data_IF_970789175953
#
_entry.id   IF_970789175953
#
_cell.length_a   1.000
_cell.length_b   1.000
_cell.length_c   1.000
_cell.angle_alpha   90.00
_cell.angle_beta   90.00
_cell.angle_gamma   90.00
#
_symmetry.space_group_name_H-M   'P 1'
#
loop_
_entity.id
_entity.type
_entity.pdbx_description
1 polymer ?
#
# COMPACT_ATOMS: atom_id res chain seq x y z
N UNK A 1 2.96 -13.79 30.45
CA UNK A 1 4.15 -13.16 29.12
C UNK A 1 4.83 -12.58 29.82
N UNK A 2 4.84 -11.93 31.15
CA UNK A 2 5.46 -11.00 32.08
C UNK A 2 7.23 -11.49 32.52
N UNK A 3 7.42 -12.87 32.40
CA UNK A 3 8.40 -13.48 33.32
C UNK A 3 9.97 -13.17 32.87
N UNK A 4 10.12 -13.14 31.51
CA UNK A 4 10.98 -13.08 30.45
C UNK A 4 11.57 -11.97 30.24
N UNK A 5 10.79 -10.85 29.61
CA UNK A 5 11.56 -9.48 29.71
C UNK A 5 12.22 -8.74 31.02
N UNK A 6 12.24 -9.39 32.03
CA UNK A 6 12.78 -9.05 33.31
C UNK A 6 14.68 -10.10 33.02
N UNK A 7 14.26 -10.72 33.10
CA UNK A 7 15.18 -11.54 32.77
C UNK A 7 16.78 -11.37 31.94
N UNK A 8 15.83 -10.60 30.99
CA UNK A 8 16.32 -10.32 29.59
C UNK A 8 17.41 -8.92 29.77
N UNK A 9 17.01 -8.05 30.82
CA UNK A 9 17.29 -6.80 30.88
C UNK A 9 18.06 -6.83 32.04
N UNK A 10 18.34 -7.65 32.78
CA UNK A 10 19.66 -8.10 33.54
C UNK A 10 20.69 -8.22 33.47
N UNK A 11 20.67 -9.56 32.54
CA UNK A 11 21.84 -9.93 31.62
C UNK A 11 22.24 -9.16 30.88
N UNK A 12 21.69 -7.93 29.84
CA UNK A 12 21.95 -7.18 29.46
C UNK A 12 22.90 -6.24 29.78
N UNK A 13 22.37 -5.32 30.77
CA UNK A 13 22.98 -4.78 32.03
C UNK A 13 24.00 -5.52 32.79
N UNK A 14 24.57 -6.36 33.20
CA UNK A 14 25.32 -6.84 33.32
C UNK A 14 26.78 -7.19 32.12
N UNK A 15 26.24 -7.51 31.22
CA UNK A 15 26.95 -7.71 29.59
C UNK A 15 27.72 -6.40 29.46
N UNK A 16 27.38 -5.16 29.58
CA UNK A 16 27.34 -3.81 29.46
C UNK A 16 28.59 -3.59 30.44
N UNK A 17 28.00 -3.26 31.81
CA UNK A 17 28.78 -2.93 32.74
C UNK A 17 30.12 -3.88 32.83
N UNK A 18 30.01 -5.15 32.41
CA UNK A 18 31.48 -6.10 32.40
C UNK A 18 32.34 -5.37 31.39
N UNK A 19 31.60 -4.87 30.35
CA UNK A 19 32.23 -4.53 28.87
C UNK A 19 32.90 -2.94 29.33
N UNK A 20 32.41 -2.29 30.31
CA UNK A 20 32.85 -0.88 30.78
C UNK A 20 33.89 -1.14 31.70
N UNK A 21 33.97 -2.31 32.32
CA UNK A 21 34.99 -2.17 33.25
C UNK A 21 36.39 -2.80 32.51
N UNK A 22 36.23 -3.88 31.67
CA UNK A 22 37.21 -3.82 30.80
C UNK A 22 37.67 -2.64 30.05
N UNK A 23 36.64 -1.97 29.49
CA UNK A 23 37.31 -0.58 28.71
C UNK A 23 38.05 -0.11 29.83
N UNK A 24 37.64 0.20 30.98
CA UNK A 24 38.13 1.23 31.96
C UNK A 24 39.99 0.75 32.56
N UNK A 25 39.57 -0.62 32.43
CA UNK A 25 40.93 -1.14 32.64
C UNK A 25 42.14 -1.43 31.99
N UNK A 26 41.52 -1.58 30.48
CA UNK A 26 42.31 -1.14 29.10
C UNK A 26 42.80 0.30 28.67
N UNK A 27 41.95 1.10 29.77
CA UNK A 27 42.32 2.65 29.21
C UNK A 27 43.61 3.05 30.49
N UNK A 28 43.28 2.14 31.76
CA UNK A 28 44.25 2.05 32.50
C UNK A 28 45.65 2.17 32.38
N UNK A 29 45.72 0.80 31.68
CA UNK A 29 47.04 -0.16 30.93
C UNK A 29 47.96 0.96 29.79
N UNK A 30 47.32 1.74 29.55
CA UNK A 30 48.29 3.12 28.80
C UNK A 30 49.37 3.74 29.53
N UNK A 31 50.55 3.21 29.37
CA UNK A 31 51.24 3.54 30.05
C UNK A 31 51.81 4.53 30.88
N UNK A 32 51.84 5.02 31.96
CA UNK A 32 53.43 5.80 32.37
C UNK A 32 54.36 5.48 32.37
N UNK A 33 55.42 6.08 31.67
CA UNK A 33 56.59 5.93 31.20
C UNK A 33 57.14 6.07 32.18
N UNK A 34 58.10 5.47 33.13
CA UNK A 34 58.44 5.39 33.79
C UNK A 34 59.81 4.13 33.42
N UNK A 35 61.22 5.07 33.02
CA UNK A 35 62.40 4.17 32.56
C UNK A 35 62.81 3.51 33.63
N UNK A 36 62.11 1.91 33.50
CA UNK A 36 62.89 0.92 34.13
C UNK A 36 64.10 0.20 33.62
N UNK A 37 65.76 0.92 34.51
CA UNK A 37 66.82 0.31 33.94
C UNK A 37 67.42 -1.35 34.28
N UNK A 38 67.16 -2.11 33.44
CA UNK A 38 67.70 -3.77 33.67
C UNK A 38 68.78 -3.75 34.67
N UNK A 39 67.80 -4.39 36.05
CA UNK A 39 69.26 -5.42 36.52
C UNK A 39 69.36 -6.89 36.10
N UNK A 40 70.47 -6.69 35.89
CA UNK A 40 71.02 -8.35 35.76
C UNK A 40 70.73 -8.95 36.86
N UNK A 41 69.82 -10.05 37.75
CA UNK A 41 69.96 -10.95 38.14
C UNK A 41 68.64 -11.57 38.54
N UNK A 42 67.99 -12.59 37.82
CA UNK A 42 67.24 -13.97 38.39
C UNK A 42 66.57 -14.62 37.35
N UNK A 43 67.20 -15.68 37.39
CA UNK A 43 66.19 -16.39 36.49
C UNK A 43 65.18 -17.43 36.49
N UNK A 44 63.94 -17.52 35.44
CA UNK A 44 63.24 -18.43 35.44
C UNK A 44 62.03 -17.51 35.76
N UNK A 45 61.29 -17.22 34.20
CA UNK A 45 59.79 -17.32 34.06
C UNK A 45 59.90 -16.61 32.69
N UNK A 46 59.54 -17.02 31.90
CA UNK A 46 58.56 -16.91 30.31
C UNK A 46 57.71 -16.50 29.95
N UNK A 47 57.37 -15.16 30.70
CA UNK A 47 55.93 -14.42 30.50
C UNK A 47 55.76 -14.05 28.52
N UNK A 48 55.02 -14.51 28.03
CA UNK A 48 54.51 -14.01 26.99
C UNK A 48 54.22 -12.78 26.64
N UNK A 49 55.15 -11.87 26.34
CA UNK A 49 54.74 -10.11 26.35
C UNK A 49 54.77 -9.88 24.89
N UNK A 50 53.63 -9.70 23.65
CA UNK A 50 53.96 -9.60 22.46
C UNK A 50 54.52 -8.07 22.35
N UNK A 51 55.90 -7.60 22.32
CA UNK A 51 56.47 -5.91 21.32
C UNK A 51 57.74 -6.49 20.48
N UNK A 52 57.15 -5.31 19.64
CA UNK A 52 58.47 -4.93 18.83
C UNK A 52 58.84 -4.40 19.14
N UNK A 53 60.65 -4.41 18.64
CA UNK A 53 61.28 -3.19 18.90
C UNK A 53 61.98 -2.38 18.09
N UNK A 54 61.99 -1.03 18.21
CA UNK A 54 62.65 -0.61 17.36
C UNK A 54 64.22 -0.51 16.88
N UNK A 55 64.72 -0.42 16.14
CA UNK A 55 66.31 -0.38 16.12
C UNK A 55 67.37 -0.02 16.68
N UNK A 56 66.71 1.19 18.18
CA UNK A 56 67.02 1.76 19.37
C UNK A 56 66.70 1.24 20.44
N UNK A 57 66.01 -0.20 20.28
CA UNK A 57 65.36 -0.68 21.48
C UNK A 57 64.19 -0.47 22.64
N UNK A 58 63.87 0.84 21.86
CA UNK A 58 62.51 1.38 22.88
C UNK A 58 60.96 0.17 22.01
N UNK A 59 60.25 0.00 23.64
CA UNK A 59 59.24 -0.94 23.43
C UNK A 59 58.30 0.51 22.64
N UNK A 60 57.20 -0.66 21.87
CA UNK A 60 56.03 -0.15 21.57
C UNK A 60 54.90 -1.06 21.40
N UNK A 61 53.59 -0.12 22.33
CA UNK A 61 52.59 -1.22 22.28
C UNK A 61 51.90 -1.80 20.75
N UNK A 62 51.21 -2.75 20.66
CA UNK A 62 51.33 -3.50 19.62
C UNK A 62 49.94 -2.68 18.82
N UNK A 63 50.04 -2.05 18.15
CA UNK A 63 49.03 -1.23 17.30
C UNK A 63 48.15 -2.21 16.82
N UNK A 64 48.69 -3.51 16.18
CA UNK A 64 48.09 -4.31 15.39
C UNK A 64 47.04 -5.12 16.39
N UNK A 65 47.63 -5.67 17.57
CA UNK A 65 46.44 -6.04 18.71
C UNK A 65 45.35 -5.48 18.81
N UNK A 66 45.52 -4.01 18.99
CA UNK A 66 44.35 -3.78 19.28
C UNK A 66 43.55 -3.51 18.01
N UNK A 67 43.69 -3.16 17.27
CA UNK A 67 43.34 -3.22 15.60
C UNK A 67 42.69 -4.73 15.36
N UNK A 68 43.06 -5.59 15.70
CA UNK A 68 42.68 -6.62 15.44
C UNK A 68 41.52 -6.90 16.99
N UNK A 69 41.53 -6.36 17.90
CA UNK A 69 39.91 -6.40 18.57
C UNK A 69 39.22 -5.24 18.33
N UNK A 70 39.79 -4.12 17.96
CA UNK A 70 38.48 -3.48 17.28
C UNK A 70 37.94 -4.13 16.00
N UNK A 71 38.53 -4.95 15.36
CA UNK A 71 37.62 -5.45 13.96
C UNK A 71 37.45 -6.83 14.63
N UNK A 72 37.31 -7.56 15.23
CA UNK A 72 36.64 -8.56 16.02
C UNK A 72 35.22 -7.91 16.47
N UNK A 73 35.45 -7.42 17.51
CA UNK A 73 34.08 -6.30 17.88
C UNK A 73 33.53 -5.80 16.92
N UNK A 74 33.55 -5.15 15.74
CA UNK A 74 32.48 -4.81 14.95
C UNK A 74 32.23 -6.04 14.14
N UNK A 75 32.54 -7.19 13.72
CA UNK A 75 32.34 -8.28 13.25
C UNK A 75 31.56 -9.32 14.40
N UNK A 76 31.49 -9.04 15.42
CA UNK A 76 30.61 -9.68 16.49
C UNK A 76 29.43 -8.39 16.61
N UNK A 77 29.05 -7.32 16.32
CA UNK A 77 28.16 -6.73 16.32
C UNK A 77 27.41 -6.76 15.19
N UNK A 78 27.64 -7.05 13.91
CA UNK A 78 27.09 -7.30 12.83
C UNK A 78 26.60 -8.58 12.76
N UNK A 79 26.86 -9.99 13.55
CA UNK A 79 26.52 -10.98 13.70
C UNK A 79 24.98 -10.97 14.78
N UNK A 80 25.48 -10.29 15.73
CA UNK A 80 24.22 -9.91 16.36
C UNK A 80 23.07 -8.94 15.57
N UNK A 81 23.40 -8.06 15.18
CA UNK A 81 22.33 -7.45 13.94
C UNK A 81 21.58 -8.17 13.15
N UNK A 82 21.92 -9.01 12.57
CA UNK A 82 22.53 -10.40 11.11
C UNK A 82 21.46 -11.55 12.39
N UNK A 83 21.43 -11.37 13.13
CA UNK A 83 21.08 -12.38 14.17
C UNK A 83 19.31 -12.05 14.71
N UNK A 84 19.38 -10.88 15.21
CA UNK A 84 18.38 -9.98 15.09
C UNK A 84 17.03 -9.19 14.23
N UNK A 85 17.54 -9.65 13.01
CA UNK A 85 17.15 -9.20 11.54
C UNK A 85 16.54 -10.50 11.20
N UNK A 86 17.77 -11.86 11.03
CA UNK A 86 17.05 -12.85 11.29
C UNK A 86 15.57 -13.41 12.17
N UNK A 87 15.95 -13.01 12.89
CA UNK A 87 14.53 -13.26 14.51
C UNK A 87 13.54 -12.38 14.07
N UNK A 88 13.36 -11.71 13.61
CA UNK A 88 12.62 -10.43 13.42
C UNK A 88 11.92 -11.29 12.07
N UNK A 89 12.30 -11.57 11.00
CA UNK A 89 12.29 -12.03 9.54
C UNK A 89 11.52 -13.40 10.05
N UNK A 90 12.06 -14.11 10.60
CA UNK A 90 11.97 -15.45 11.33
C UNK A 90 10.16 -15.44 11.94
N UNK A 91 10.03 -14.75 12.68
CA UNK A 91 8.83 -14.25 13.36
C UNK A 91 7.55 -13.83 12.07
N UNK A 92 7.76 -13.34 11.01
CA UNK A 92 6.92 -13.28 10.25
C UNK A 92 7.04 -14.20 9.14
N UNK A 93 7.87 -14.91 8.86
CA UNK A 93 7.53 -16.27 7.94
C UNK A 93 7.12 -17.96 8.59
N UNK A 94 7.34 -17.76 9.86
CA UNK A 94 6.78 -18.91 10.97
C UNK A 94 4.90 -18.61 11.04
N UNK A 95 4.92 -17.25 10.52
CA UNK A 95 3.48 -17.04 10.44
C UNK A 95 2.52 -17.71 8.68
N UNK A 96 3.07 -17.62 8.13
CA UNK A 96 2.69 -18.19 6.93
C UNK A 96 3.03 -19.39 6.23
N UNK A 97 3.81 -20.53 6.78
CA UNK A 97 3.94 -21.34 6.48
C UNK A 97 3.41 -22.68 7.12
N UNK A 98 2.56 -22.48 8.18
CA UNK A 98 1.85 -23.39 8.82
C UNK A 98 0.19 -23.06 8.80
N UNK A 99 -0.41 -23.67 8.01
CA UNK A 99 -1.40 -24.82 7.80
C UNK A 99 -2.17 -24.81 6.82
N UNK A 100 -1.74 -25.76 5.53
CA UNK A 100 -2.56 -26.54 4.60
C UNK A 100 -3.96 -27.34 5.49
N UNK A 101 -5.09 -26.88 4.92
CA UNK A 101 -6.29 -27.57 4.90
C UNK A 101 -6.43 -29.06 5.74
N UNK A 102 -7.38 -28.73 6.94
CA UNK A 102 -8.27 -29.92 7.79
C UNK A 102 -9.17 -29.21 8.31
N UNK A 103 -10.63 -29.32 7.84
CA UNK A 103 -11.81 -28.29 8.54
C UNK A 103 -11.95 -29.34 9.75
N UNK A 104 -12.86 -28.79 10.74
CA UNK A 104 -13.38 -27.70 11.44
C UNK A 104 -12.41 -27.40 12.76
N UNK A 105 -11.49 -26.92 13.45
CA UNK A 105 -10.93 -26.96 15.01
C UNK A 105 -11.46 -25.85 15.29
N UNK A 106 -12.48 -25.86 16.59
CA UNK A 106 -12.79 -24.71 17.22
C UNK A 106 -11.78 -23.86 17.36
N UNK A 107 -12.36 -22.33 16.90
CA UNK A 107 -11.01 -21.37 17.16
C UNK A 107 -11.57 -20.95 18.99
N UNK A 108 -10.13 -20.55 19.84
CA UNK A 108 -10.76 -20.86 21.17
C UNK A 108 -11.46 -18.98 20.73
N UNK A 109 -12.34 -19.41 22.29
CA UNK A 109 -12.73 -17.63 23.16
C UNK A 109 -11.87 -17.29 22.62
N UNK A 110 -11.64 -15.40 22.54
CA UNK A 110 -11.02 -14.72 23.27
C UNK A 110 -12.04 -14.37 23.99
N UNK A 111 -12.69 -14.53 25.16
CA UNK A 111 -13.35 -13.86 26.28
C UNK A 111 -12.81 -12.51 26.50
N UNK A 112 -13.26 -11.51 25.65
CA UNK A 112 -13.22 -10.39 25.94
C UNK A 112 -13.83 -10.53 27.11
N UNK A 113 -13.76 -9.84 27.70
CA UNK A 113 -15.36 -9.64 29.12
C UNK A 113 -16.17 -8.55 28.52
N UNK A 114 -17.19 -9.03 28.21
CA UNK A 114 -18.31 -8.18 27.37
C UNK A 114 -19.00 -7.90 28.66
N UNK A 115 -18.37 -6.19 28.60
CA UNK A 115 -19.38 -5.37 29.13
C UNK A 115 -20.98 -4.88 28.38
N UNK A 116 -21.86 -5.44 29.07
CA UNK A 116 -23.43 -5.43 28.28
C UNK A 116 -23.40 -4.04 27.86
N UNK A 117 -23.51 -3.59 26.57
CA UNK A 117 -24.17 -1.93 25.77
C UNK A 117 -22.85 -1.38 25.25
N UNK A 118 -23.00 -2.34 23.88
CA UNK A 118 -22.12 -1.01 22.55
C UNK A 118 -22.86 -2.00 21.53
N UNK A 119 -24.31 -1.53 20.83
CA UNK A 119 -25.15 -2.02 19.98
C UNK A 119 -24.32 -1.59 18.70
N UNK A 120 -23.39 -0.95 18.95
CA UNK A 120 -22.90 -0.39 17.60
C UNK A 120 -21.69 -1.33 17.26
N UNK A 121 -20.70 -2.03 18.18
CA UNK A 121 -20.12 -3.55 17.82
C UNK A 121 -20.53 -4.44 17.49
N UNK A 122 -21.45 -5.07 17.97
CA UNK A 122 -22.19 -6.28 17.36
C UNK A 122 -22.60 -5.99 16.00
N UNK A 123 -23.08 -4.82 15.66
CA UNK A 123 -23.53 -4.84 14.29
C UNK A 123 -22.55 -4.46 13.39
N UNK A 124 -21.19 -4.14 13.53
CA UNK A 124 -20.25 -4.22 12.61
C UNK A 124 -19.96 -5.36 12.57
N UNK A 125 -19.66 -6.11 13.75
CA UNK A 125 -19.14 -7.36 13.42
C UNK A 125 -20.30 -8.66 12.49
N UNK A 126 -21.34 -8.01 12.83
CA UNK A 126 -22.47 -9.02 12.36
C UNK A 126 -22.12 -8.33 10.63
N UNK A 127 -21.94 -7.63 9.86
CA UNK A 127 -21.93 -6.73 8.78
C UNK A 127 -20.50 -7.31 7.91
N UNK A 128 -19.36 -7.80 8.63
CA UNK A 128 -18.60 -7.64 8.69
C UNK A 128 -18.49 -9.74 7.86
N UNK A 129 -19.08 -10.23 8.72
CA UNK A 129 -19.69 -12.07 8.51
C UNK A 129 -20.13 -12.23 7.23
N UNK A 130 -21.41 -11.10 7.22
CA UNK A 130 -22.00 -11.09 6.17
C UNK A 130 -21.44 -11.08 4.74
N UNK A 131 -20.78 -9.89 5.14
CA UNK A 131 -19.69 -9.61 3.41
C UNK A 131 -18.61 -10.78 3.60
N UNK A 132 -17.96 -11.55 4.43
CA UNK A 132 -17.23 -12.61 3.93
C UNK A 132 -18.08 -14.09 3.50
N UNK A 133 -19.71 -14.27 4.00
CA UNK A 133 -20.26 -14.83 3.66
C UNK A 133 -20.54 -14.88 2.14
N UNK A 134 -21.00 -13.67 1.89
CA UNK A 134 -20.87 -12.96 0.54
C UNK A 134 -19.75 -13.41 -0.51
N UNK A 135 -18.54 -13.01 -0.57
CA UNK A 135 -17.69 -12.99 -1.04
C UNK A 135 -17.31 -14.78 -1.29
N UNK A 136 -17.48 -15.53 -0.21
CA UNK A 136 -17.51 -17.03 -0.56
C UNK A 136 -18.46 -17.51 -1.45
N UNK A 137 -19.71 -17.21 -1.31
CA UNK A 137 -20.69 -17.37 -2.09
C UNK A 137 -20.73 -17.29 -3.67
N UNK A 138 -20.34 -15.68 -3.95
CA UNK A 138 -19.92 -15.07 -4.98
C UNK A 138 -18.55 -14.77 -5.43
N UNK A 139 -17.45 -15.65 -5.67
CA UNK A 139 -16.20 -14.99 -5.66
C UNK A 139 -16.14 -14.37 -7.06
N UNK A 140 -15.04 -13.61 -6.93
CA UNK A 140 -14.61 -12.42 -8.24
C UNK A 140 -14.84 -13.16 -9.58
N UNK A 141 -14.82 -12.44 -10.44
CA UNK A 141 -15.16 -13.06 -11.87
C UNK A 141 -14.40 -12.01 -12.81
N UNK A 142 -13.41 -12.57 -13.15
CA UNK A 142 -12.13 -12.24 -13.87
C UNK A 142 -12.63 -12.36 -15.19
N UNK A 143 -13.56 -11.65 -15.99
CA UNK A 143 -13.46 -12.28 -17.32
C UNK A 143 -13.40 -10.40 -17.74
N UNK A 144 -13.05 -10.01 -18.54
CA UNK A 144 -13.24 -9.18 -19.72
C UNK A 144 -14.37 -8.63 -20.59
N UNK A 145 -14.90 -7.87 -20.97
CA UNK A 145 -15.89 -7.04 -21.34
C UNK A 145 -15.75 -8.20 -22.98
N UNK A 146 -16.75 -8.86 -23.30
CA UNK A 146 -16.70 -9.40 -24.60
C UNK A 146 -16.78 -8.75 -26.08
N UNK A 147 -16.34 -8.90 -27.16
CA UNK A 147 -15.84 -8.19 -28.72
C UNK A 147 -17.09 -6.91 -28.37
N UNK A 148 -18.21 -7.32 -28.52
CA UNK A 148 -19.30 -6.64 -29.01
C UNK A 148 -19.13 -5.26 -28.23
N UNK A 149 -19.03 -5.66 -26.66
CA UNK A 149 -18.79 -3.97 -25.92
C UNK A 149 -18.00 -3.36 -26.25
N UNK A 150 -16.70 -3.90 -27.02
CA UNK A 150 -15.73 -3.07 -27.45
C UNK A 150 -16.23 -2.26 -28.53
N UNK A 151 -16.88 -2.24 -29.53
CA UNK A 151 -17.68 -2.04 -30.65
C UNK A 151 -18.33 -0.92 -30.01
N UNK A 152 -19.16 -0.93 -28.93
CA UNK A 152 -19.65 0.32 -28.51
C UNK A 152 -19.00 1.32 -27.36
N UNK A 153 -17.80 0.59 -26.78
CA UNK A 153 -17.25 1.91 -26.16
C UNK A 153 -16.56 2.48 -27.24
N UNK A 154 -16.02 2.05 -28.11
CA UNK A 154 -15.68 2.55 -29.17
C UNK A 154 -16.51 3.76 -29.83
N UNK A 155 -17.80 3.31 -29.94
CA UNK A 155 -18.89 4.28 -30.41
C UNK A 155 -18.95 5.61 -29.70
N UNK A 156 -18.72 5.35 -28.75
CA UNK A 156 -19.52 6.70 -27.78
C UNK A 156 -17.89 6.78 -27.38
N UNK A 157 -16.67 7.12 -27.81
CA UNK A 157 -15.47 7.79 -27.30
C UNK A 157 -15.15 7.33 -26.29
N UNK A 158 -15.30 6.50 -26.09
CA UNK A 158 -13.87 5.84 -24.92
C UNK A 158 -14.48 5.95 -23.41
N UNK A 159 -13.85 6.28 -22.37
CA UNK A 159 -14.07 6.78 -21.46
C UNK A 159 -16.08 7.28 -20.88
N UNK A 160 -16.54 8.01 -22.02
CA UNK A 160 -18.01 8.10 -21.73
C UNK A 160 -18.88 6.69 -21.18
N UNK A 161 -18.09 5.26 -21.77
CA UNK A 161 -18.81 4.01 -21.72
C UNK A 161 -19.04 3.78 -20.41
N UNK A 162 -18.22 4.19 -19.65
CA UNK A 162 -18.41 4.32 -17.77
C UNK A 162 -19.06 4.38 -17.44
N UNK A 163 -19.86 3.97 -16.75
CA UNK A 163 -21.14 4.61 -16.03
C UNK A 163 -21.39 3.85 -15.18
N UNK A 164 -21.32 4.71 -13.80
CA UNK A 164 -21.88 3.88 -11.94
C UNK A 164 -23.73 3.69 -11.82
N UNK A 165 -23.04 1.71 -11.94
CA UNK A 165 -24.46 1.16 -11.93
C UNK A 165 -25.43 1.13 -10.63
N UNK A 166 -26.36 1.47 -10.11
CA UNK A 166 -26.71 1.17 -9.14
C UNK A 166 -28.33 -0.07 -9.33
N UNK A 167 -28.47 -0.77 -8.07
CA UNK A 167 -29.12 -1.59 -8.21
C UNK A 167 -30.53 -1.14 -7.98
N UNK A 168 -31.38 -1.54 -8.66
CA UNK A 168 -32.95 -0.85 -8.99
C UNK A 168 -33.55 -0.97 -7.42
N UNK A 169 -33.51 -1.90 -6.39
CA UNK A 169 -34.08 -1.35 -5.41
C UNK A 169 -33.26 -0.27 -4.71
N UNK A 170 -31.76 -0.20 -4.86
CA UNK A 170 -31.68 1.07 -4.28
C UNK A 170 -31.82 2.09 -4.78
N UNK A 171 -32.25 2.72 -6.02
CA UNK A 171 -32.84 3.56 -6.96
C UNK A 171 -34.58 3.97 -6.17
N UNK A 172 -34.88 2.49 -5.87
CA UNK A 172 -36.37 2.66 -5.40
C UNK A 172 -36.68 3.04 -4.16
N UNK A 173 -35.32 2.76 -3.50
CA UNK A 173 -35.75 3.10 -1.48
C UNK A 173 -35.01 4.20 -1.89
N UNK A 174 -34.64 4.88 -2.46
CA UNK A 174 -34.00 5.76 -2.15
C UNK A 174 -32.69 6.25 -1.85
N UNK A 175 -32.14 5.18 -1.49
CA UNK A 175 -30.63 4.88 -0.91
C UNK A 175 -29.78 5.59 -1.81
N UNK A 176 -29.32 5.40 -3.53
CA UNK A 176 -29.17 6.07 -4.14
C UNK A 176 -29.62 7.08 -4.97
N UNK A 177 -29.47 8.35 -5.97
CA UNK A 177 -29.76 8.89 -6.48
C UNK A 177 -28.36 9.19 -7.84
N UNK A 178 -28.96 8.62 -9.01
CA UNK A 178 -27.60 9.73 -10.30
C UNK A 178 -28.28 10.26 -10.92
N UNK A 179 -27.71 10.90 -11.18
CA UNK A 179 -28.35 12.16 -12.09
C UNK A 179 -27.25 12.86 -12.91
N UNK A 180 -27.81 14.08 -13.78
CA UNK A 180 -27.00 14.59 -14.73
C UNK A 180 -26.05 13.76 -15.87
N UNK A 181 -26.82 12.71 -15.93
CA UNK A 181 -26.18 11.49 -17.09
C UNK A 181 -24.79 10.47 -16.39
N UNK A 182 -25.20 10.54 -15.29
CA UNK A 182 -24.61 9.59 -14.65
C UNK A 182 -22.77 10.41 -13.50
N UNK A 183 -22.94 11.41 -13.67
CA UNK A 183 -21.45 12.66 -13.39
C UNK A 183 -22.48 12.76 -12.02
N UNK A 184 -23.15 13.09 -11.32
CA UNK A 184 -23.76 13.35 -10.34
C UNK A 184 -24.82 12.22 -9.60
N UNK A 185 -23.83 11.88 -8.14
CA UNK A 185 -24.29 10.23 -7.52
C UNK A 185 -25.01 11.09 -6.21
N UNK A 186 -25.63 10.86 -5.28
CA UNK A 186 -26.25 11.20 -3.69
C UNK A 186 -26.23 9.75 -3.46
N UNK A 187 -25.80 9.58 -2.41
CA UNK A 187 -25.86 8.77 -1.24
C UNK A 187 -26.87 9.74 0.01
N UNK A 188 -27.95 8.81 0.44
CA UNK A 188 -29.03 9.57 0.90
C UNK A 188 -29.44 9.27 2.25
N UNK A 189 -28.95 7.70 2.91
CA UNK A 189 -29.38 7.10 3.99
C UNK A 189 -28.18 7.16 5.00
N UNK A 190 -27.94 6.84 5.75
CA UNK A 190 -26.86 6.69 7.10
C UNK A 190 -26.38 4.96 7.17
N UNK A 191 -26.19 4.66 6.10
CA UNK A 191 -25.48 3.13 6.11
C UNK A 191 -24.75 3.20 5.35
N UNK A 192 -23.83 2.06 5.31
CA UNK A 192 -22.55 1.91 4.24
C UNK A 192 -23.26 1.49 3.46
N UNK A 193 -23.00 1.63 1.96
CA UNK A 193 -22.98 1.66 0.55
C UNK A 193 -22.19 1.87 -0.30
N UNK A 194 -21.81 1.23 -1.20
CA UNK A 194 -20.68 1.10 -2.49
C UNK A 194 -22.05 0.90 -3.76
N UNK A 195 -21.60 1.62 -4.53
CA UNK A 195 -21.40 1.27 -6.33
C UNK A 195 -20.09 1.14 -7.02
N UNK A 196 -20.63 0.21 -7.93
CA UNK A 196 -19.08 -0.05 -9.31
C UNK A 196 -20.06 0.46 -10.39
N UNK A 197 -18.58 0.71 -11.61
CA UNK A 197 -18.78 0.79 -13.06
C UNK A 197 -19.44 -0.30 -13.51
N UNK A 198 -20.28 0.04 -14.48
CA UNK A 198 -20.62 -1.20 -15.81
C UNK A 198 -19.27 -1.89 -16.08
N UNK A 199 -18.12 -1.15 -16.54
CA UNK A 199 -17.03 -2.11 -17.03
C UNK A 199 -15.74 -1.95 -16.02
N UNK A 200 -15.12 -2.92 -15.97
CA UNK A 200 -13.47 -2.78 -15.60
C UNK A 200 -12.59 -1.51 -15.91
N UNK A 201 -11.36 -1.49 -15.06
CA UNK A 201 -10.36 -1.03 -15.80
C UNK A 201 -9.76 -1.99 -16.88
N UNK A 202 -9.45 -1.69 -18.34
CA UNK A 202 -9.06 -2.37 -19.29
C UNK A 202 -9.21 -1.42 -20.30
N UNK A 203 -7.81 -1.78 -21.18
CA UNK A 203 -7.82 -1.00 -22.52
C UNK A 203 -8.66 -2.04 -23.33
N UNK A 204 -9.72 -1.31 -24.38
CA UNK A 204 -10.80 -2.02 -25.47
C UNK A 204 -9.39 -1.78 -26.70
N UNK A 205 -8.79 -2.87 -26.82
CA UNK A 205 -7.74 -2.80 -28.10
C UNK A 205 -8.96 -3.88 -29.27
N UNK A 206 -8.82 -3.12 -30.32
CA UNK A 206 -9.20 -3.91 -31.68
C UNK A 206 -7.94 -5.14 -32.04
N UNK A 207 -8.11 -6.52 -32.16
CA UNK A 207 -7.26 -7.74 -32.32
C UNK A 207 -6.23 -7.48 -30.75
N UNK A 208 -6.59 -8.68 -29.97
CA UNK A 208 -6.20 -9.34 -29.27
C UNK A 208 -6.06 -10.25 -30.34
N UNK A 209 -4.74 -10.69 -31.19
CA UNK A 209 -3.84 -11.88 -31.95
C UNK A 209 -2.84 -12.10 -30.80
N UNK A 210 -2.74 -13.39 -30.03
CA UNK A 210 -2.34 -14.02 -29.25
C UNK A 210 -1.04 -13.71 -29.50
N UNK A 211 -0.05 -12.86 -28.85
CA UNK A 211 1.66 -13.14 -28.88
C UNK A 211 2.18 -11.82 -28.97
N UNK A 212 1.66 -10.22 -29.67
CA UNK A 212 2.00 -9.25 -29.70
C UNK A 212 1.60 -7.75 -28.81
N UNK A 213 3.05 -7.87 -28.77
CA UNK A 213 2.69 -6.31 -27.65
C UNK A 213 1.97 -5.50 -28.40
N UNK A 214 1.48 -5.23 -27.27
CA UNK A 214 0.00 -3.75 -27.57
C UNK A 214 1.09 -2.58 -28.03
N UNK A 215 1.16 -2.32 -29.02
CA UNK A 215 1.80 -0.94 -29.93
C UNK A 215 0.21 -0.15 -29.98
N UNK A 216 0.39 0.59 -28.46
CA UNK A 216 -0.45 1.69 -28.83
C UNK A 216 -0.07 2.75 -29.91
N UNK A 217 -0.91 3.23 -30.51
CA UNK A 217 -0.86 3.65 -31.52
C UNK A 217 0.20 5.30 -30.80
N UNK A 218 1.38 5.24 -30.46
CA UNK A 218 2.33 6.57 -30.06
C UNK A 218 1.85 7.73 -30.62
N UNK A 219 1.21 7.33 -31.93
CA UNK A 219 0.95 8.80 -33.01
C UNK A 219 0.27 10.10 -32.05
N UNK A 220 -0.53 9.56 -31.24
CA UNK A 220 -1.76 10.49 -30.95
C UNK A 220 -2.19 11.27 -29.40
N UNK A 221 -0.89 11.03 -28.88
CA UNK A 221 -0.44 11.32 -27.01
C UNK A 221 1.18 12.06 -27.50
N UNK A 222 1.39 13.31 -26.71
CA UNK A 222 2.44 13.74 -26.15
C UNK A 222 3.41 12.66 -25.61
N UNK A 223 4.08 12.17 -25.34
CA UNK A 223 4.87 10.65 -24.55
C UNK A 223 4.79 11.05 -23.34
N UNK A 224 3.85 10.39 -22.55
CA UNK A 224 3.81 11.20 -21.32
C UNK A 224 5.22 10.65 -20.64
N UNK A 225 6.36 11.67 -20.19
CA UNK A 225 7.38 11.75 -19.66
C UNK A 225 7.57 10.50 -18.72
N UNK A 226 8.32 9.41 -18.41
CA UNK A 226 8.51 8.61 -17.58
C UNK A 226 8.39 8.67 -16.79
N UNK A 227 7.03 8.95 -15.60
CA UNK A 227 7.58 9.27 -13.93
C UNK A 227 7.96 7.95 -13.58
N UNK A 228 8.99 8.49 -12.08
CA UNK A 228 9.19 7.01 -11.41
C UNK A 228 8.07 6.01 -10.94
N UNK A 229 6.94 6.48 -10.65
CA UNK A 229 5.55 5.97 -10.62
C UNK A 229 4.16 5.34 -11.60
N UNK A 230 4.97 5.70 -12.67
CA UNK A 230 4.26 5.19 -13.84
C UNK A 230 5.77 3.83 -14.58
N UNK A 231 5.76 3.11 -14.27
CA UNK A 231 6.97 2.14 -14.73
C UNK A 231 6.04 1.23 -15.72
N UNK A 232 6.03 2.35 -17.31
CA UNK A 232 4.72 1.97 -17.65
C UNK A 232 4.01 2.90 -18.30
N UNK A 233 3.56 2.63 -19.68
CA UNK A 233 2.49 3.88 -19.79
C UNK A 233 0.68 3.40 -19.76
N UNK A 234 0.63 2.37 -19.11
CA UNK A 234 -0.74 2.20 -18.72
C UNK A 234 -1.31 2.59 -17.37
N UNK A 235 -2.07 3.54 -17.23
CA UNK A 235 -2.96 4.15 -16.38
C UNK A 235 -4.51 4.39 -16.55
N UNK A 236 -5.10 4.01 -15.58
CA UNK A 236 -6.37 3.86 -15.48
C UNK A 236 -6.47 4.34 -14.47
N UNK A 237 -7.48 5.80 -14.37
CA UNK A 237 -7.43 6.76 -13.77
C UNK A 237 -9.50 7.84 -13.74
N UNK A 238 -9.74 8.26 -12.16
CA UNK A 238 -10.67 8.62 -12.19
C UNK A 238 -10.75 9.58 -11.30
N UNK A 239 -11.66 10.92 -11.01
CA UNK A 239 -11.51 11.62 -10.03
C UNK A 239 -12.92 11.64 -9.30
N UNK A 240 -13.11 12.03 -8.15
CA UNK A 240 -14.51 12.24 -7.90
C UNK A 240 -14.48 13.70 -7.16
N UNK A 241 -15.07 14.74 -6.53
CA UNK A 241 -15.29 15.84 -6.26
C UNK A 241 -16.68 16.05 -5.45
N UNK A 242 -16.29 15.69 -3.89
CA UNK A 242 -17.40 15.92 -2.88
C UNK A 242 -17.87 17.65 -2.71
N UNK A 243 -19.26 17.41 -3.30
CA UNK A 243 -20.11 18.42 -3.59
C UNK A 243 -21.06 18.73 -2.23
N UNK A 244 -21.12 18.18 -1.52
CA UNK A 244 -21.88 17.98 -0.29
C UNK A 244 -21.60 16.95 0.57
N UNK A 245 -20.68 17.25 1.82
CA UNK A 245 -20.73 15.87 2.69
C UNK A 245 -21.09 16.01 4.45
N UNK A 246 -22.13 15.24 4.88
CA UNK A 246 -22.59 15.75 6.18
C UNK A 246 -22.02 14.67 7.11
N UNK A 247 -20.70 14.95 7.56
CA UNK A 247 -20.23 14.42 8.32
C UNK A 247 -20.28 12.69 8.05
N UNK A 248 -19.87 12.19 6.69
CA UNK A 248 -19.80 11.01 5.96
C UNK A 248 -18.62 10.44 5.62
N UNK A 249 -18.23 9.10 6.60
CA UNK A 249 -17.32 8.62 5.63
C UNK A 249 -17.52 7.83 4.14
N UNK A 250 -16.52 8.64 3.31
CA UNK A 250 -16.67 8.54 1.78
C UNK A 250 -15.38 8.00 1.81
N UNK A 251 -15.70 6.92 0.44
CA UNK A 251 -14.44 6.30 0.47
C UNK A 251 -14.40 5.99 -1.61
N UNK A 252 -13.09 5.97 -2.28
CA UNK A 252 -12.45 5.51 -3.36
C UNK A 252 -11.96 4.42 -3.48
N UNK A 253 -11.85 3.90 -4.66
CA UNK A 253 -11.18 3.08 -4.56
C UNK A 253 -11.75 1.86 -6.00
N UNK A 254 -10.67 0.69 -5.82
CA UNK A 254 -10.93 -0.53 -6.78
C UNK A 254 -11.86 -1.89 -5.79
N UNK A 255 -13.00 -2.63 -6.47
CA UNK A 255 -13.22 -3.71 -6.03
C UNK A 255 -13.61 -4.78 -7.37
N UNK A 256 -13.29 -5.68 -7.17
CA UNK A 256 -13.96 -6.96 -8.04
C UNK A 256 -15.16 -6.74 -8.09
N UNK A 257 -15.63 -7.77 -9.22
CA UNK A 257 -17.31 -7.74 -9.40
C UNK A 257 -17.61 -9.53 -9.27
N UNK A 258 -18.51 -9.57 -8.26
CA UNK A 258 -19.47 -9.22 -7.15
C UNK A 258 -18.84 -8.40 -6.29
N UNK A 259 -19.10 -7.65 -5.38
CA UNK A 259 -18.65 -7.38 -4.82
C UNK A 259 -19.58 -6.51 -3.71
N UNK A 260 -19.79 -6.74 -1.80
CA UNK A 260 -20.72 -6.87 -1.14
C UNK A 260 -21.08 -5.36 -1.47
N UNK A 261 -22.36 -4.97 -1.59
CA UNK A 261 -22.69 -2.93 -2.10
C UNK A 261 -22.42 -2.62 -0.70
N UNK A 262 -22.94 -3.17 0.31
CA UNK A 262 -23.05 -2.73 1.63
C UNK A 262 -21.68 -2.33 2.81
N UNK A 263 -21.14 -2.90 1.41
CA UNK A 263 -19.33 -2.24 2.40
C UNK A 263 -18.69 -1.20 1.80
N UNK A 264 -17.53 -0.34 1.75
CA UNK A 264 -16.71 0.63 1.33
C UNK A 264 -15.57 -0.42 0.39
N UNK A 265 -15.47 0.18 -0.26
CA UNK A 265 -14.06 -0.37 -1.04
C UNK A 265 -12.75 -0.19 -0.16
N UNK A 266 -11.82 -1.58 -0.33
CA UNK A 266 -10.85 -1.35 0.93
C UNK A 266 -11.42 -2.47 2.04
N UNK A 267 -12.51 -2.25 2.43
CA UNK A 267 -13.06 -3.00 3.82
C UNK A 267 -13.50 -4.78 3.47
N UNK A 268 -13.60 -5.14 2.18
CA UNK A 268 -13.76 -6.58 2.53
C UNK A 268 -12.79 -7.10 1.36
N UNK A 269 -12.82 -7.84 1.43
CA UNK A 269 -11.96 -9.07 0.06
C UNK A 269 -11.89 -8.83 -1.26
N UNK A 270 -10.62 -8.51 -1.87
CA UNK A 270 -11.24 -8.19 -3.33
C UNK A 270 -10.84 -6.72 -3.41
N UNK A 271 -10.72 -5.78 -2.79
CA UNK A 271 -10.78 -4.33 -2.47
C UNK A 271 -9.77 -3.38 -2.38
N UNK A 272 -9.88 -2.46 -2.66
CA UNK A 272 -8.49 -1.40 -2.26
C UNK A 272 -8.94 -0.18 -2.24
N UNK A 273 -8.92 0.61 -0.90
CA UNK A 273 -10.07 2.19 -1.13
C UNK A 273 -8.89 3.10 0.00
N UNK A 274 -9.52 4.23 -0.29
CA UNK A 274 -8.90 5.47 0.33
C UNK A 274 -10.24 6.51 1.14
N UNK A 275 -9.66 6.36 2.36
CA UNK A 275 -11.18 6.91 3.32
C UNK A 275 -11.45 8.45 3.65
N UNK A 276 -12.08 9.17 3.65
CA UNK A 276 -12.17 10.37 3.92
C UNK A 276 -12.19 10.77 5.08
N UNK A 277 -12.46 10.33 6.53
CA UNK A 277 -12.39 11.35 7.89
C UNK A 277 -11.00 11.21 8.39
N UNK A 278 -10.05 9.92 7.74
CA UNK A 278 -8.81 9.92 8.70
C UNK A 278 -7.64 9.83 7.27
N UNK A 279 -7.97 9.97 6.08
CA UNK A 279 -7.11 9.46 5.65
C UNK A 279 -6.46 7.83 5.10
N UNK A 280 -6.99 7.51 5.90
CA UNK A 280 -6.73 5.68 5.83
C UNK A 280 -6.57 5.02 4.43
N UNK A 281 -6.53 4.20 4.14
CA UNK A 281 -6.19 3.41 3.12
C UNK A 281 -6.60 2.42 3.73
N UNK A 282 -7.22 1.28 3.05
CA UNK A 282 -7.73 -0.18 3.37
C UNK A 282 -7.50 -1.13 2.14
N UNK A 283 -7.29 -2.71 2.98
CA UNK A 283 -6.95 -3.69 1.90
C UNK A 283 -7.51 -4.66 1.81
N UNK A 284 -9.06 -5.29 1.92
CA UNK A 284 -9.61 -6.64 1.74
C UNK A 284 -9.87 -6.91 3.40
N UNK A 285 -10.02 -5.62 4.22
CA UNK A 285 -10.54 -5.51 5.83
C UNK A 285 -9.86 -4.54 6.43
N UNK A 286 -10.57 -4.87 7.77
CA UNK A 286 -11.36 -3.89 8.83
C UNK A 286 -9.58 -2.69 8.92
N UNK A 287 -8.61 -3.03 8.74
CA UNK A 287 -7.43 -3.06 9.34
C UNK A 287 -7.04 -1.55 8.87
N UNK A 288 -7.15 -0.29 8.97
CA UNK A 288 -6.54 0.53 8.67
C UNK A 288 -5.16 0.71 8.67
N UNK A 289 -4.57 1.35 7.33
CA UNK A 289 -3.40 1.87 7.19
C UNK A 289 -3.00 3.20 6.86
N UNK A 290 -1.98 4.32 7.71
CA UNK A 290 -1.86 5.76 7.49
C UNK A 290 -1.38 5.41 6.02
N UNK A 291 -1.75 6.40 5.43
CA UNK A 291 -1.26 6.73 3.71
C UNK A 291 -1.95 8.30 2.90
N UNK A 292 -2.51 9.21 3.56
CA UNK A 292 -3.35 10.60 3.11
C UNK A 292 -3.44 11.34 3.94
N UNK A 293 -3.72 12.66 3.56
CA UNK A 293 -4.83 13.80 4.70
C UNK A 293 -5.86 12.87 4.69
N UNK A 294 -6.69 13.61 5.73
CA UNK A 294 -8.06 13.49 5.49
C UNK A 294 -8.55 14.17 4.21
N UNK A 295 -10.19 13.86 3.56
CA UNK A 295 -10.61 14.89 2.53
C UNK A 295 -12.13 15.16 3.05
N UNK A 296 -12.75 15.99 2.26
CA UNK A 296 -14.07 16.75 2.34
C UNK A 296 -14.99 17.27 1.39
N UNK A 297 -15.57 17.75 1.68
CA UNK A 297 -16.61 18.90 0.88
C UNK A 297 -15.37 19.95 0.13
N UNK A 298 -15.71 20.12 -1.33
CA UNK A 298 -14.73 21.21 -2.04
C UNK A 298 -13.66 19.61 -2.51
N UNK A 299 -12.79 19.30 -2.01
CA UNK A 299 -11.81 18.87 -2.51
C UNK A 299 -12.28 17.46 -3.85
N UNK A 300 -11.47 17.61 -4.18
CA UNK A 300 -11.40 16.32 -5.65
C UNK A 300 -10.23 15.31 -5.15
N UNK A 301 -10.47 13.99 -5.52
CA UNK A 301 -9.73 12.77 -5.09
C UNK A 301 -9.60 11.97 -6.12
N UNK A 302 -8.69 10.98 -6.29
CA UNK A 302 -8.62 10.50 -7.73
C UNK A 302 -8.09 9.16 -6.96
N UNK A 303 -8.36 8.20 -8.41
CA UNK A 303 -7.81 6.50 -7.85
C UNK A 303 -7.27 6.36 -9.46
N UNK A 304 -5.63 6.13 -9.33
CA UNK A 304 -5.05 5.92 -10.26
C UNK A 304 -4.43 4.21 -10.26
N UNK A 305 -4.67 3.79 -11.39
CA UNK A 305 -4.18 2.17 -11.47
C UNK A 305 -3.33 1.31 -12.30
N UNK A 306 -2.27 1.26 -12.69
CA UNK A 306 -1.36 0.73 -13.28
C UNK A 306 -1.31 -0.58 -13.21
N UNK A 307 -1.94 -1.47 -14.27
CA UNK A 307 -1.88 -3.04 -14.01
C UNK A 307 -0.84 -3.37 -14.62
N UNK A 308 -0.05 -2.86 -15.23
CA UNK A 308 1.69 -3.36 -15.42
C UNK A 308 2.19 -3.84 -14.56
N UNK A 309 2.87 -2.65 -13.31
CA UNK A 309 3.27 -3.20 -12.20
C UNK A 309 2.19 -3.72 -10.96
N UNK A 310 1.16 -3.67 -11.41
CA UNK A 310 -0.21 -3.36 -10.39
C UNK A 310 -0.38 -2.40 -8.78
N UNK A 311 0.35 -1.47 -9.56
CA UNK A 311 0.31 -0.16 -8.95
C UNK A 311 -1.29 0.52 -8.42
N UNK A 312 -1.15 0.80 -7.42
CA UNK A 312 -2.27 1.65 -6.80
C UNK A 312 -2.24 3.04 -6.32
N UNK A 313 -2.52 4.16 -6.70
CA UNK A 313 -2.14 5.45 -6.29
C UNK A 313 -3.61 6.28 -6.00
N UNK A 314 -3.63 7.38 -5.29
CA UNK A 314 -4.15 8.18 -5.28
C UNK A 314 -4.33 9.83 -5.14
N UNK A 315 -4.54 10.50 -5.77
CA UNK A 315 -4.38 11.85 -5.45
C UNK A 315 -5.68 12.85 -4.79
N UNK A 316 -4.92 13.86 -3.90
CA UNK A 316 -5.98 14.86 -3.09
C UNK A 316 -5.62 16.28 -4.44
N UNK A 317 -6.82 16.90 -4.62
CA UNK A 317 -6.35 18.36 -5.50
C UNK A 317 -5.65 18.65 -6.54
N UNK A 318 -5.57 17.15 -7.42
CA UNK A 318 -4.20 17.23 -8.66
C UNK A 318 -3.35 16.63 -7.66
N UNK A 319 -2.88 16.59 -6.98
CA UNK A 319 -1.80 16.21 -6.20
C UNK A 319 -1.24 14.49 -6.01
N UNK A 320 -0.47 13.70 -6.39
CA UNK A 320 0.20 12.54 -6.06
C UNK A 320 0.12 13.01 -4.43
N UNK A 321 -0.38 11.67 -3.95
CA UNK A 321 0.15 11.13 -2.40
C UNK A 321 1.52 10.75 -2.43
N UNK A 322 1.03 9.28 -2.70
CA UNK A 322 2.13 8.09 -2.87
C UNK A 322 1.60 6.97 -3.77
N UNK A 323 2.50 6.10 -3.59
CA UNK A 323 2.16 4.75 -4.10
C UNK A 323 1.13 3.99 -2.80
N UNK A 324 -0.39 4.01 -2.83
CA UNK A 324 -0.94 3.02 -1.95
C UNK A 324 -0.43 1.52 -1.65
N UNK A 325 -1.00 1.07 -2.92
CA UNK A 325 -0.52 -0.37 -2.93
C UNK A 325 0.39 -0.92 -4.08
N UNK A 326 1.23 -2.09 -3.89
CA UNK A 326 2.03 -2.63 -4.63
C UNK A 326 1.66 -4.44 -4.86
N UNK A 327 2.09 -4.19 -5.85
CA UNK A 327 1.95 -6.14 -6.20
C UNK A 327 0.40 -6.30 -6.42
N UNK A 328 -0.72 -5.62 -6.36
CA UNK A 328 -2.29 -5.72 -6.60
C UNK A 328 -2.92 -5.86 -8.13
N UNK A 329 -3.38 -6.98 -8.08
CA UNK A 329 -3.60 -7.18 -9.86
C UNK A 329 -5.25 -8.02 -9.95
N UNK A 330 -6.06 -7.78 -10.26
CA UNK A 330 -7.48 -7.90 -10.89
C UNK A 330 -8.23 -7.14 -11.71
N UNK A 331 -8.88 -8.21 -12.18
CA UNK A 331 -10.00 -7.32 -13.03
C UNK A 331 -10.74 -6.03 -12.36
N UNK A 332 -10.08 -4.98 -12.46
CA UNK A 332 -10.40 -3.57 -10.69
C UNK A 332 -12.06 -2.90 -11.79
N UNK A 333 -12.95 -2.69 -10.93
CA UNK A 333 -13.73 -1.86 -10.98
C UNK A 333 -13.74 -0.74 -10.42
N UNK A 334 -14.07 0.53 -11.07
CA UNK A 334 -13.82 1.87 -10.34
C UNK A 334 -15.05 1.65 -8.86
N UNK A 335 -14.51 2.24 -8.35
CA UNK A 335 -15.82 1.51 -6.91
C UNK A 335 -15.78 2.79 -6.26
N UNK A 336 -16.87 3.56 -5.43
CA UNK A 336 -17.10 4.59 -4.48
C UNK A 336 -18.29 4.26 -3.64
N UNK A 337 -18.28 4.62 -2.37
CA UNK A 337 -18.89 4.32 -1.50
C UNK A 337 -19.00 5.40 -0.32
N UNK A 338 -20.00 5.12 0.87
CA UNK A 338 -19.85 6.11 1.88
C UNK A 338 -20.99 5.55 2.68
N UNK A 339 -20.46 5.91 3.95
CA UNK A 339 -21.30 5.46 5.49
C UNK A 339 -22.55 6.58 5.69
N UNK A 340 -22.94 7.37 4.46
CA UNK A 340 -24.31 8.54 4.72
C UNK A 340 -24.48 9.72 4.08
N UNK A 341 -25.05 10.21 4.13
CA UNK A 341 -25.26 11.33 3.49
C UNK A 341 -24.73 12.47 2.62
N UNK A 342 -24.18 12.21 1.21
CA UNK A 342 -23.43 12.85 0.33
C UNK A 342 -23.73 13.32 -1.01
N UNK A 343 -22.86 14.39 -1.28
CA UNK A 343 -22.98 14.18 -2.98
C UNK A 343 -21.91 14.45 -3.26
N UNK A 344 -21.81 13.25 -4.62
CA UNK A 344 -20.38 13.21 -5.09
C UNK A 344 -20.50 13.52 -7.02
N UNK A 345 -19.89 14.49 -7.18
CA UNK A 345 -19.83 14.34 -8.80
C UNK A 345 -18.15 13.74 -9.34
N UNK A 346 -18.54 13.24 -10.46
CA UNK A 346 -17.68 11.79 -10.81
C UNK A 346 -17.31 12.57 -12.36
N UNK A 347 -15.84 12.50 -12.31
CA UNK A 347 -14.77 12.61 -13.42
C UNK A 347 -14.44 11.50 -13.92
N UNK A 348 -14.66 10.55 -14.88
CA UNK A 348 -14.01 9.52 -16.12
C UNK A 348 -12.96 10.04 -17.36
N UNK A 349 -12.24 11.34 -17.59
CA UNK A 349 -11.94 12.33 -18.48
C UNK A 349 -12.57 12.26 -19.56
N UNK A 350 -14.28 12.50 -20.01
CA UNK A 350 -15.16 12.68 -20.78
C UNK A 350 -14.27 14.06 -21.65
N UNK A 351 -13.66 14.78 -21.25
CA UNK A 351 -12.66 15.95 -21.81
C UNK A 351 -11.63 15.74 -21.25
N UNK A 352 -10.29 15.82 -22.32
CA UNK A 352 -9.21 15.17 -21.93
C UNK A 352 -8.33 15.89 -20.56
N UNK A 353 -8.79 17.64 -20.97
CA UNK A 353 -8.66 18.50 -20.06
C UNK A 353 -9.17 18.44 -18.29
N UNK A 354 -10.26 17.52 -18.26
CA UNK A 354 -10.99 17.68 -16.95
C UNK A 354 -10.10 17.69 -15.48
N UNK A 355 -9.52 16.80 -15.52
CA UNK A 355 -8.56 16.35 -14.50
C UNK A 355 -7.82 17.28 -14.01
N UNK A 356 -8.01 17.50 -12.63
CA UNK A 356 -6.95 18.18 -11.96
C UNK A 356 -5.70 17.93 -11.81
N UNK A 357 -5.66 16.37 -11.86
CA UNK A 357 -3.88 15.79 -11.90
C UNK A 357 -3.75 15.79 -13.24
N UNK A 358 -2.88 16.64 -13.54
CA UNK A 358 -2.40 17.53 -14.73
C UNK A 358 -1.83 15.60 -15.36
N UNK A 359 -1.28 14.98 -14.60
CA UNK A 359 -0.58 13.45 -15.68
C UNK A 359 -1.21 12.75 -16.05
N UNK A 360 -3.00 12.73 -15.68
CA UNK A 360 -3.85 11.91 -16.00
C UNK A 360 -4.47 12.62 -17.34
N UNK A 361 -4.42 13.79 -17.73
CA UNK A 361 -4.95 13.98 -18.39
C UNK A 361 -5.15 13.13 -20.11
N UNK A 362 -6.12 12.86 -20.73
CA UNK A 362 -5.75 11.97 -21.88
C UNK A 362 -5.97 10.38 -21.16
N UNK A 363 -5.90 10.24 -19.95
CA UNK A 363 -6.48 8.55 -19.64
C UNK A 363 -8.12 9.29 -19.24
N UNK A 364 -8.29 7.73 -18.75
CA UNK A 364 -9.73 7.65 -17.98
C UNK A 364 -10.12 6.13 -17.55
N UNK A 365 -10.88 5.24 -16.92
CA UNK A 365 -11.03 4.18 -16.28
C UNK A 365 -10.86 2.95 -17.42
N UNK A 366 -10.78 3.59 -18.88
CA UNK A 366 -10.55 2.96 -20.45
C UNK A 366 -9.01 2.90 -20.35
N UNK A 367 -8.36 3.59 -19.83
CA UNK A 367 -7.13 3.66 -20.21
C UNK A 367 -7.18 5.20 -21.22
N UNK A 368 -6.05 5.37 -22.06
CA UNK A 368 -6.02 6.38 -22.93
C UNK A 368 -6.95 6.73 -23.41
N UNK A 369 -7.31 7.81 -23.64
CA UNK A 369 -8.88 8.33 -24.20
C UNK A 369 -9.09 8.20 -25.23
N UNK A 370 -9.50 7.85 -26.44
CA UNK A 370 -9.66 7.37 -27.81
C UNK A 370 -10.05 8.72 -28.22
N UNK A 371 -9.03 10.06 -28.42
CA UNK A 371 -9.16 11.00 -29.72
C UNK A 371 -9.88 10.72 -31.00
N UNK A 372 -11.13 10.26 -30.91
CA UNK A 372 -11.72 10.19 -32.19
C UNK A 372 -11.52 11.03 -33.58
N UNK A 373 -11.12 11.04 -34.42
CA UNK A 373 -11.06 11.76 -35.90
C UNK A 373 -11.97 12.90 -36.16
N UNK A 374 -12.47 13.45 -35.12
CA UNK A 374 -13.39 14.51 -35.62
C UNK A 374 -12.32 15.76 -36.21
N UNK A 375 -11.82 15.21 -37.39
CA UNK A 375 -10.94 16.49 -38.14
C UNK A 375 -11.01 15.64 -39.17
N UNK A 376 -12.73 15.95 -40.00
CA UNK A 376 -13.05 16.15 -41.81
C UNK A 376 -14.15 16.26 -41.85
N UNK A 377 -15.12 16.75 -41.23
CA UNK A 377 -16.27 17.41 -41.71
C UNK A 377 -16.12 18.63 -42.87
N UNK A 378 -15.68 18.79 -44.12
CA UNK A 378 -15.05 19.79 -44.60
C UNK A 378 -16.32 20.54 -44.40
N UNK A 379 -16.15 22.02 -43.53
CA UNK A 379 -16.99 22.94 -43.78
C UNK A 379 -16.28 23.22 -45.64
N UNK A 380 -17.17 22.86 -46.82
CA UNK A 380 -17.86 23.21 -47.95
C UNK A 380 -18.13 24.79 -47.90
N UNK A 381 -17.50 25.99 -47.96
CA UNK A 381 -18.25 26.97 -48.12
C UNK A 381 -18.18 27.17 -49.57
N UNK A 382 -19.56 26.68 -50.55
CA UNK A 382 -19.35 27.88 -51.53
C UNK A 382 -20.40 28.87 -51.43
#
# INVERSE_FOLDING_TARGET
MKFKANLSSNIFKKIIYKFLISLILLSNYSCNSTTFKRDENNSGGSRWVFWTYKANGERQCAYLCILVLIILSILYIIICISYIWYWIFRSKTSIIHARGFKSPLKIPQIHIDYAEGDSNITHIDEQYEEAEKFTREYPPQEELPPPDHIDYIQSVGGARAWQWIAEEWMLADQTIAISNEGEIIKFLKNMNVSIQTNYPCFVPGINAQEGDQVNFSEEMFEEPQSISHRQGQMLHYYEITILENSDTNISIGLATKPYPYFRLPGLNLYSVGYHSINGYKYNDNNIATSYGPDWTEGDTVGCGYNPTVGHVFFTKNGEFLEIAFTDIRHIWFPTIGASGPCVIEINFGNDPNSFLYKDARGYGPGGPILLSNQRGSSKNRT
#
